data_IF_726670882468
#
_entry.id   IF_726670882468
#
_cell.length_a   1.000
_cell.length_b   1.000
_cell.length_c   1.000
_cell.angle_alpha   90.00
_cell.angle_beta   90.00
_cell.angle_gamma   90.00
#
_symmetry.space_group_name_H-M   'P 1'
#
loop_
_entity.id
_entity.type
_entity.pdbx_description
1 polymer ?
#
# COMPACT_ATOMS: atom_id res chain seq x y z
N UNK A 1 -7.11 48.32 14.88
CA UNK A 1 -7.82 47.49 14.07
C UNK A 1 -7.06 46.82 12.45
N UNK A 2 -5.59 47.25 12.37
CA UNK A 2 -4.54 47.49 11.73
C UNK A 2 -3.85 46.16 12.52
N UNK A 3 -3.61 46.07 13.29
CA UNK A 3 -2.90 45.08 14.03
C UNK A 3 -3.76 43.84 14.08
N UNK A 4 -4.50 43.65 14.00
CA UNK A 4 -5.25 42.32 14.18
C UNK A 4 -5.21 41.65 12.60
N UNK A 5 -5.20 42.92 11.56
CA UNK A 5 -4.77 42.22 10.21
C UNK A 5 -3.81 42.05 10.03
N UNK A 6 -2.36 42.27 10.16
CA UNK A 6 -1.26 41.71 10.14
C UNK A 6 -0.87 40.57 10.69
N UNK A 7 -1.31 40.40 12.24
CA UNK A 7 -1.41 38.92 13.07
C UNK A 7 -1.94 37.78 12.10
N UNK A 8 -3.26 37.80 11.46
CA UNK A 8 -3.85 37.03 10.63
C UNK A 8 -3.22 36.91 9.07
N UNK A 9 -2.66 37.85 8.68
CA UNK A 9 -2.40 37.90 7.55
C UNK A 9 -0.52 36.87 7.73
N UNK A 10 -0.37 37.14 8.44
CA UNK A 10 1.41 35.67 8.89
C UNK A 10 0.70 34.45 9.23
N UNK A 11 -0.31 34.59 10.04
CA UNK A 11 -0.50 33.10 10.59
C UNK A 11 -1.34 32.30 8.96
N UNK A 12 -1.85 33.24 8.40
CA UNK A 12 -2.65 32.51 6.70
C UNK A 12 -1.46 32.24 5.91
N UNK A 13 -0.24 33.05 5.75
CA UNK A 13 1.01 32.47 5.11
C UNK A 13 1.32 31.41 5.70
N UNK A 14 1.47 31.67 6.78
CA UNK A 14 2.44 30.09 7.49
C UNK A 14 1.84 28.50 7.46
N UNK A 15 0.44 29.14 7.47
CA UNK A 15 -0.75 28.12 7.66
C UNK A 15 -0.52 27.24 6.25
N UNK A 16 -0.54 28.42 5.08
CA UNK A 16 -0.78 27.84 3.44
C UNK A 16 0.51 27.07 3.15
N UNK A 17 2.21 27.36 3.97
CA UNK A 17 3.53 27.30 3.78
C UNK A 17 3.03 25.75 4.27
N UNK A 18 2.86 25.19 5.32
CA UNK A 18 2.06 24.07 6.27
C UNK A 18 1.58 23.14 5.17
N UNK A 19 0.20 23.44 4.36
CA UNK A 19 -0.21 22.68 3.92
C UNK A 19 0.36 22.09 2.35
N UNK A 20 0.87 23.27 2.08
CA UNK A 20 1.46 22.88 0.17
C UNK A 20 2.75 21.51 0.72
N UNK A 21 3.27 22.40 2.02
CA UNK A 21 4.72 21.26 2.46
C UNK A 21 4.09 19.84 2.16
N UNK A 22 3.00 19.26 3.43
CA UNK A 22 2.87 18.42 3.54
C UNK A 22 2.04 17.44 2.37
N UNK A 23 0.82 18.28 1.58
CA UNK A 23 0.91 17.70 -0.37
C UNK A 23 2.21 17.29 -0.81
N UNK A 24 2.88 18.35 -0.72
CA UNK A 24 4.16 17.87 -1.53
C UNK A 24 4.98 16.17 -0.96
N UNK A 25 4.84 16.23 0.22
CA UNK A 25 5.66 15.34 0.54
C UNK A 25 4.34 13.97 0.22
N UNK A 26 3.29 13.99 0.49
CA UNK A 26 2.28 13.26 0.17
C UNK A 26 2.30 13.00 -1.34
N UNK A 27 2.66 13.90 -2.10
CA UNK A 27 3.02 13.47 -3.57
C UNK A 27 3.77 12.69 -3.75
N UNK A 28 5.23 13.34 -3.01
CA UNK A 28 7.00 12.43 -3.48
C UNK A 28 6.54 11.00 -2.96
N UNK A 29 5.57 10.48 -1.48
CA UNK A 29 5.32 9.94 -0.70
C UNK A 29 4.79 8.66 -2.26
N UNK A 30 3.56 9.02 -2.81
CA UNK A 30 2.94 8.26 -3.59
C UNK A 30 3.86 8.29 -5.01
N UNK A 31 3.96 8.91 -5.01
CA UNK A 31 5.28 8.51 -6.84
C UNK A 31 6.24 7.67 -6.23
N UNK A 32 7.03 7.45 -5.25
CA UNK A 32 8.10 6.82 -4.45
C UNK A 32 7.58 5.26 -4.64
N UNK A 33 6.44 4.94 -4.03
CA UNK A 33 5.65 4.00 -3.83
C UNK A 33 5.09 3.31 -4.82
N UNK A 34 4.21 4.43 -5.04
CA UNK A 34 3.57 3.51 -6.71
C UNK A 34 3.04 4.32 -8.24
N UNK A 35 4.13 5.30 -8.02
CA UNK A 35 3.94 6.23 -8.80
C UNK A 35 3.02 7.30 -8.84
N UNK A 36 2.88 8.40 -9.59
CA UNK A 36 1.90 9.43 -9.73
C UNK A 36 0.70 9.07 -10.29
N UNK A 37 0.23 7.97 -10.94
CA UNK A 37 -0.99 7.36 -11.55
C UNK A 37 -1.64 8.08 -12.82
N UNK A 38 -0.95 9.25 -13.34
CA UNK A 38 -1.23 9.71 -14.66
C UNK A 38 -0.69 9.21 -16.15
N UNK A 39 -1.39 9.66 -16.53
CA UNK A 39 -1.24 8.80 -18.27
C UNK A 39 0.11 8.79 -18.54
N UNK A 40 0.91 8.51 -19.44
CA UNK A 40 2.31 8.61 -20.01
C UNK A 40 2.58 9.76 -21.01
N UNK A 41 0.95 10.61 -21.09
CA UNK A 41 1.08 12.15 -22.30
C UNK A 41 0.09 12.64 -21.23
N UNK A 42 0.43 13.12 -19.92
CA UNK A 42 -0.04 13.89 -19.37
C UNK A 42 1.06 15.08 -19.13
N UNK A 43 0.70 16.13 -19.30
CA UNK A 43 2.04 16.99 -19.10
C UNK A 43 2.40 17.38 -17.36
N UNK A 44 1.80 16.77 -16.88
CA UNK A 44 2.30 16.63 -15.24
C UNK A 44 2.70 15.49 -14.75
N UNK A 45 2.64 14.57 -15.57
CA UNK A 45 3.45 13.12 -15.14
C UNK A 45 4.74 13.47 -14.71
N UNK A 46 4.95 12.56 -13.54
CA UNK A 46 6.70 12.61 -13.34
C UNK A 46 7.32 11.49 -13.92
N UNK A 47 8.02 12.19 -14.92
CA UNK A 47 9.06 11.14 -15.18
C UNK A 47 9.45 9.82 -14.57
N UNK A 48 9.46 8.71 -14.83
CA UNK A 48 10.22 7.54 -14.59
C UNK A 48 11.25 7.47 -14.21
N UNK A 49 12.12 8.37 -15.35
CA UNK A 49 13.48 8.34 -15.48
C UNK A 49 13.80 9.44 -13.96
N UNK A 50 13.05 9.90 -13.33
CA UNK A 50 13.43 10.57 -12.17
C UNK A 50 12.71 10.31 -11.11
N UNK A 51 11.76 9.47 -10.84
CA UNK A 51 11.26 9.03 -9.62
C UNK A 51 10.68 7.36 -10.64
N UNK A 52 11.58 6.60 -10.08
CA UNK A 52 11.43 4.65 -10.17
C UNK A 52 10.28 4.44 -9.00
N UNK A 53 9.20 4.15 -9.21
CA UNK A 53 8.20 3.88 -8.25
C UNK A 53 8.70 2.52 -8.07
N UNK A 54 7.97 1.70 -6.43
CA UNK A 54 8.63 0.51 -6.35
C UNK A 54 8.17 -0.16 -7.15
N UNK A 55 6.29 -0.15 -6.93
CA UNK A 55 5.70 -1.44 -7.78
C UNK A 55 5.95 -1.32 -9.30
N UNK A 56 6.54 -0.38 -9.94
CA UNK A 56 6.49 -0.63 -11.58
C UNK A 56 8.16 -0.90 -11.99
N UNK A 57 8.78 -1.10 -10.50
CA UNK A 57 10.14 -1.42 -10.81
C UNK A 57 10.24 -2.72 -11.57
N UNK A 58 11.18 -3.54 -12.17
CA UNK A 58 11.69 -4.21 -12.55
C UNK A 58 11.82 -4.95 -12.11
N UNK A 59 11.46 -6.42 -12.60
CA UNK A 59 11.70 -7.67 -11.61
C UNK A 59 13.27 -8.03 -10.42
N UNK A 60 14.30 -7.46 -11.12
CA UNK A 60 15.27 -7.67 -11.02
C UNK A 60 15.12 -6.74 -8.72
N UNK A 61 14.63 -5.87 -8.81
CA UNK A 61 14.45 -4.91 -7.88
C UNK A 61 13.49 -5.56 -7.04
N UNK A 62 12.24 -5.38 -7.97
CA UNK A 62 11.08 -5.44 -7.13
C UNK A 62 9.93 -7.20 -7.40
N UNK A 63 9.67 -7.63 -6.56
CA UNK A 63 9.38 -9.13 -6.78
C UNK A 63 8.06 -9.04 -6.66
N UNK A 64 7.08 -8.81 -8.04
CA UNK A 64 5.66 -9.18 -8.28
C UNK A 64 5.47 -10.42 -7.43
N UNK A 65 4.07 -10.66 -6.74
CA UNK A 65 3.59 -11.79 -6.78
C UNK A 65 1.91 -11.55 -7.15
N UNK A 66 1.47 -12.29 -8.23
CA UNK A 66 0.10 -11.64 -8.54
C UNK A 66 -0.63 -13.33 -7.92
N UNK A 67 -1.53 -13.30 -7.57
CA UNK A 67 -2.94 -13.91 -6.90
C UNK A 67 -3.81 -13.93 -7.28
N UNK A 68 -4.65 -15.33 -7.98
CA UNK A 68 -5.71 -15.51 -8.17
C UNK A 68 -6.99 -15.65 -6.86
N UNK A 69 -7.60 -14.38 -6.59
CA UNK A 69 -7.92 -14.48 -4.98
C UNK A 69 -9.32 -15.32 -5.67
N UNK A 70 -9.90 -15.40 -6.47
CA UNK A 70 -10.92 -16.17 -6.71
C UNK A 70 -11.60 -17.52 -7.03
N UNK A 71 -9.63 -17.98 -7.48
CA UNK A 71 -9.22 -19.53 -7.26
C UNK A 71 -9.30 -20.05 -5.77
N UNK A 72 -8.11 -19.05 -4.93
CA UNK A 72 -8.02 -19.20 -3.23
C UNK A 72 -9.47 -19.25 -2.82
N UNK A 73 -10.61 -18.45 -3.22
CA UNK A 73 -11.43 -18.75 -2.57
C UNK A 73 -11.95 -19.84 -2.56
N UNK A 74 -12.60 -20.27 -4.00
CA UNK A 74 -13.06 -21.10 -4.46
C UNK A 74 -12.29 -22.46 -3.66
N UNK A 75 -11.04 -22.63 -4.02
CA UNK A 75 -10.52 -24.22 -3.12
C UNK A 75 -10.56 -23.65 -1.42
N UNK A 76 -10.61 -22.81 -1.11
CA UNK A 76 -11.03 -22.68 0.84
C UNK A 76 -12.12 -23.20 0.95
N UNK A 77 -13.21 -22.41 -0.03
CA UNK A 77 -14.62 -22.83 -0.24
C UNK A 77 -14.62 -24.71 -0.42
N UNK A 78 -14.25 -25.32 -1.34
CA UNK A 78 -14.44 -26.84 -1.73
C UNK A 78 -13.89 -27.53 -0.69
N UNK A 79 -12.67 -26.89 0.77
CA UNK A 79 -12.09 -27.58 1.78
C UNK A 79 -12.58 -28.02 3.33
N UNK A 80 -13.90 -26.59 3.18
CA UNK A 80 -14.53 -26.37 4.29
C UNK A 80 -16.11 -26.54 4.25
N UNK A 81 -16.47 -27.78 3.64
CA UNK A 81 -17.99 -28.17 2.71
C UNK A 81 -18.84 -28.27 4.53
N UNK A 82 -18.13 -28.28 5.36
CA UNK A 82 -19.12 -28.86 6.78
C UNK A 82 -19.20 -27.30 7.68
N UNK A 83 -18.55 -26.17 6.75
CA UNK A 83 -18.73 -24.83 7.42
C UNK A 83 -19.48 -23.85 7.39
N UNK A 84 -20.43 -23.02 7.42
CA UNK A 84 -21.14 -22.06 6.87
C UNK A 84 -20.90 -20.85 7.40
N UNK A 85 -19.37 -20.24 7.27
CA UNK A 85 -19.01 -18.89 6.97
C UNK A 85 -19.09 -18.17 5.84
N UNK A 86 -19.63 -17.31 6.55
CA UNK A 86 -20.01 -16.22 4.82
C UNK A 86 -18.79 -15.91 4.13
N UNK A 87 -19.09 -15.25 3.19
CA UNK A 87 -18.11 -15.29 1.69
C UNK A 87 -17.17 -14.17 2.04
N UNK A 88 -17.92 -12.87 3.15
CA UNK A 88 -16.08 -12.08 3.92
C UNK A 88 -15.13 -12.43 4.55
N UNK A 89 -15.52 -14.13 5.21
CA UNK A 89 -14.49 -14.68 6.21
C UNK A 89 -13.64 -15.65 5.09
N UNK A 90 -14.19 -16.20 3.99
CA UNK A 90 -13.45 -17.06 2.73
C UNK A 90 -12.82 -15.90 2.48
N UNK A 91 -13.16 -14.95 2.18
CA UNK A 91 -12.26 -13.71 1.65
C UNK A 91 -11.30 -13.10 2.24
N UNK A 92 -11.64 -12.94 3.52
CA UNK A 92 -10.46 -12.46 4.48
C UNK A 92 -9.17 -13.34 4.61
N UNK A 93 -9.42 -14.66 5.00
CA UNK A 93 -8.84 -15.92 4.52
C UNK A 93 -7.69 -16.27 3.76
N UNK A 94 -8.58 -15.70 2.59
CA UNK A 94 -7.80 -15.81 1.28
C UNK A 94 -6.87 -14.91 0.87
N UNK A 95 -7.44 -13.15 1.15
CA UNK A 95 -6.27 -12.48 1.32
C UNK A 95 -4.92 -12.57 2.39
N UNK A 96 -5.50 -13.57 3.63
CA UNK A 96 -4.40 -13.46 4.41
C UNK A 96 -3.37 -14.77 4.00
N UNK A 97 -4.03 -15.82 3.61
CA UNK A 97 -3.05 -16.30 3.06
C UNK A 97 -1.97 -16.08 1.96
N UNK A 98 -2.96 -14.86 0.77
CA UNK A 98 -1.95 -14.76 -0.32
C UNK A 98 -1.14 -13.45 0.74
N UNK A 99 -0.97 -12.82 1.13
CA UNK A 99 -0.43 -12.08 2.05
C UNK A 99 0.83 -12.73 2.39
N UNK A 100 0.75 -14.07 3.43
CA UNK A 100 1.82 -14.63 3.80
C UNK A 100 2.71 -15.21 2.86
N UNK A 101 2.62 -15.80 2.15
CA UNK A 101 2.80 -16.07 0.61
C UNK A 101 3.81 -15.47 -0.29
N UNK A 102 3.36 -13.82 -0.48
CA UNK A 102 3.83 -13.19 -0.27
C UNK A 102 5.00 -12.35 0.31
N UNK A 103 4.68 -12.56 1.71
CA UNK A 103 5.85 -12.01 2.43
C UNK A 103 6.82 -13.32 2.90
N UNK A 104 6.72 -14.43 2.16
CA UNK A 104 7.49 -15.97 2.23
C UNK A 104 8.88 -15.27 1.06
N UNK A 105 8.17 -14.58 -0.19
CA UNK A 105 9.24 -14.30 -1.00
C UNK A 105 10.08 -12.87 -1.23
N UNK A 106 9.62 -11.98 0.03
CA UNK A 106 10.26 -11.37 0.69
C UNK A 106 11.94 -11.16 0.68
N UNK A 107 12.70 -10.82 -0.11
CA UNK A 107 14.14 -11.01 0.06
C UNK A 107 14.91 -9.83 0.40
N UNK A 108 14.20 -8.84 1.02
CA UNK A 108 15.18 -7.80 1.31
C UNK A 108 15.57 -7.96 3.03
N UNK A 109 16.12 -6.52 3.43
CA UNK A 109 16.89 -6.87 4.92
C UNK A 109 15.80 -6.49 6.05
N UNK A 110 15.82 -7.54 7.22
CA UNK A 110 15.26 -6.99 8.33
C UNK A 110 13.76 -7.69 8.34
N UNK A 111 13.06 -6.87 8.88
CA UNK A 111 11.98 -6.99 8.89
C UNK A 111 10.80 -5.80 7.70
N UNK A 112 10.43 -5.99 7.11
CA UNK A 112 9.12 -4.91 6.35
C UNK A 112 8.06 -4.32 6.88
N UNK A 113 7.66 -3.83 6.47
CA UNK A 113 6.70 -2.99 6.59
C UNK A 113 5.80 -3.21 5.89
N UNK A 114 4.25 -3.44 5.94
CA UNK A 114 3.05 -3.80 5.21
C UNK A 114 2.40 -2.68 4.71
N UNK A 115 2.27 -2.06 3.30
CA UNK A 115 1.72 -0.83 3.19
C UNK A 115 0.62 -1.49 2.16
N UNK A 116 -0.88 -1.22 2.50
CA UNK A 116 -2.13 -1.54 1.81
C UNK A 116 -3.18 -0.33 2.20
N UNK A 117 -4.30 -0.51 1.33
CA UNK A 117 -5.41 -0.09 1.99
C UNK A 117 -6.41 0.11 3.00
N UNK A 118 -7.27 1.40 3.24
CA UNK A 118 -7.74 0.50 4.40
C UNK A 118 -8.67 -0.22 4.72
N UNK A 119 -9.51 -0.27 3.73
CA UNK A 119 -10.30 -1.60 3.42
C UNK A 119 -10.05 -2.75 3.40
N UNK A 120 -8.76 -3.09 2.93
CA UNK A 120 -7.86 -4.37 2.99
C UNK A 120 -7.88 -4.65 4.12
N UNK A 121 -7.33 -3.72 4.96
CA UNK A 121 -7.01 -3.75 6.88
C UNK A 121 -8.30 -4.57 6.82
N UNK A 122 -9.10 -3.91 6.88
CA UNK A 122 -10.33 -4.11 7.56
C UNK A 122 -11.28 -5.67 7.12
N UNK A 123 -11.06 -5.69 6.15
CA UNK A 123 -11.27 -7.57 5.45
C UNK A 123 -10.32 -8.23 6.50
N UNK A 124 -9.09 -7.94 6.29
CA UNK A 124 -8.13 -9.02 7.17
C UNK A 124 -8.94 -9.27 8.73
N UNK A 125 -9.24 -7.91 9.45
CA UNK A 125 -9.61 -8.18 10.54
C UNK A 125 -10.94 -9.02 10.88
N UNK A 126 -11.88 -8.90 9.69
CA UNK A 126 -13.20 -10.01 9.80
C UNK A 126 -13.00 -11.34 9.62
N UNK A 127 -11.53 -12.17 9.55
CA UNK A 127 -11.37 -13.17 9.74
C UNK A 127 -11.79 -14.19 11.09
N UNK A 128 -12.34 -15.02 10.89
CA UNK A 128 -13.06 -15.58 12.63
C UNK A 128 -12.40 -17.45 12.30
N UNK A 129 -11.96 -17.81 13.55
CA UNK A 129 -12.35 -18.66 13.94
C UNK A 129 -13.75 -19.92 13.54
N UNK A 130 -13.62 -21.20 13.97
CA UNK A 130 -14.44 -22.40 13.56
C UNK A 130 -15.84 -21.73 15.04
N UNK A 131 -15.80 -21.37 15.63
CA UNK A 131 -16.20 -20.95 16.48
C UNK A 131 -16.84 -19.53 16.59
N UNK A 132 -16.47 -18.46 15.62
CA UNK A 132 -17.34 -17.59 15.21
C UNK A 132 -16.38 -15.78 15.74
N UNK A 133 -15.56 -16.61 16.19
CA UNK A 133 -14.73 -15.50 16.99
C UNK A 133 -13.59 -15.04 16.01
N UNK A 134 -13.47 -13.23 16.37
CA UNK A 134 -12.54 -13.01 15.66
C UNK A 134 -11.13 -13.43 15.68
N UNK A 135 -10.22 -13.52 15.11
CA UNK A 135 -8.84 -14.60 15.19
C UNK A 135 -7.97 -12.58 15.74
N UNK A 136 -7.74 -12.22 14.87
CA UNK A 136 -7.20 -10.60 15.05
C UNK A 136 -8.26 -9.90 15.83
N UNK A 137 -7.38 -9.09 17.32
CA UNK A 137 -8.02 -8.45 18.02
C UNK A 137 -7.68 -6.90 17.60
N UNK A 138 -7.03 -6.56 16.50
CA UNK A 138 -6.08 -5.37 16.41
C UNK A 138 -5.24 -5.43 15.12
N UNK A 139 -4.52 -4.30 14.89
CA UNK A 139 -3.75 -4.21 13.78
C UNK A 139 -2.87 -4.77 13.98
N UNK A 140 -1.91 -5.11 15.67
CA UNK A 140 -0.90 -5.46 16.03
C UNK A 140 -0.79 -6.61 16.19
N UNK A 141 -1.91 -7.23 16.45
CA UNK A 141 -2.01 -8.85 15.82
C UNK A 141 -1.92 -9.28 14.95
N UNK A 142 -2.58 -8.69 13.84
CA UNK A 142 -2.62 -8.61 12.51
C UNK A 142 -1.23 -8.96 11.90
N UNK A 143 -0.45 -7.54 12.10
CA UNK A 143 1.15 -7.54 11.84
C UNK A 143 1.83 -8.48 12.25
N UNK A 144 1.65 -9.04 13.47
CA UNK A 144 2.61 -10.31 14.33
C UNK A 144 1.74 -11.64 13.59
N UNK A 145 0.72 -11.80 13.03
CA UNK A 145 1.13 -13.13 12.10
C UNK A 145 1.04 -12.97 10.28
N UNK A 146 1.31 -11.58 10.12
CA UNK A 146 1.48 -11.28 8.55
C UNK A 146 3.48 -11.30 8.96
N UNK A 147 3.57 -11.27 10.32
CA UNK A 147 5.70 -11.50 10.48
C UNK A 147 6.24 -9.84 9.45
N UNK A 148 5.25 -8.86 10.05
CA UNK A 148 5.47 -7.75 9.53
C UNK A 148 5.98 -6.23 11.15
N UNK A 149 6.46 -5.52 10.29
CA UNK A 149 6.64 -4.33 11.62
C UNK A 149 5.58 -3.75 11.89
N UNK A 150 5.18 -3.03 11.44
CA UNK A 150 3.69 -2.02 10.86
C UNK A 150 2.86 -2.73 9.86
N UNK A 151 1.83 -1.93 10.35
CA UNK A 151 0.44 -2.34 8.78
C UNK A 151 0.41 -0.42 8.77
N UNK A 152 0.73 -0.01 7.81
CA UNK A 152 0.11 1.13 6.86
C UNK A 152 -0.60 1.47 6.41
N UNK A 153 -1.75 2.44 6.32
CA UNK A 153 -2.90 2.12 5.48
C UNK A 153 -2.40 3.80 4.45
N UNK A 154 -2.53 3.51 2.93
CA UNK A 154 -2.56 4.66 2.37
C UNK A 154 -3.87 4.79 1.66
N UNK A 155 -4.91 5.36 1.04
CA UNK A 155 -5.60 5.57 0.73
C UNK A 155 -5.48 5.30 -0.67
N UNK A 156 -4.44 6.05 -1.52
CA UNK A 156 -3.84 6.57 -2.83
C UNK A 156 -3.45 4.66 -3.47
N UNK A 157 -3.45 3.75 -2.89
CA UNK A 157 -3.06 2.34 -3.26
C UNK A 157 -4.42 1.79 -3.91
N UNK A 158 -5.94 2.23 -3.36
CA UNK A 158 -7.48 2.49 -3.99
C UNK A 158 -7.00 2.21 -5.57
N UNK A 159 -7.72 1.36 -5.91
CA UNK A 159 -8.01 1.20 -7.11
C UNK A 159 -6.74 1.29 -8.52
N UNK A 160 -5.58 1.23 -7.55
CA UNK A 160 -4.81 1.36 -8.55
C UNK A 160 -4.37 -0.21 -8.90
N UNK A 161 -4.16 -0.36 -10.35
CA UNK A 161 -3.73 -1.53 -11.03
C UNK A 161 -2.88 -1.11 -12.19
N UNK A 162 -2.48 -2.66 -12.61
CA UNK A 162 -1.36 -2.57 -13.58
C UNK A 162 -1.56 -3.73 -15.05
N UNK A 163 -1.08 -3.63 -16.11
CA UNK A 163 -1.75 -4.40 -17.34
C UNK A 163 -0.05 -4.89 -17.18
N UNK A 164 -0.13 -6.15 -17.13
CA UNK A 164 0.79 -7.21 -17.64
C UNK A 164 1.19 -7.68 -19.01
N UNK A 165 2.00 -8.41 -19.30
CA UNK A 165 2.49 -7.91 -20.80
C UNK A 165 1.99 -9.20 -21.71
N UNK A 166 0.89 -9.89 -20.70
CA UNK A 166 -0.13 -10.66 -21.46
C UNK A 166 -1.48 -9.79 -21.79
N UNK A 167 -1.33 -8.34 -21.21
CA UNK A 167 -2.74 -7.52 -21.35
C UNK A 167 -4.22 -7.93 -20.23
N UNK A 168 -3.23 -8.70 -19.20
CA UNK A 168 -4.12 -8.99 -17.99
C UNK A 168 -4.04 -7.70 -16.89
N UNK A 169 -4.83 -7.43 -15.82
CA UNK A 169 -5.38 -6.32 -15.00
C UNK A 169 -4.96 -6.82 -13.71
N UNK A 170 -3.79 -6.48 -13.33
CA UNK A 170 -3.55 -6.83 -11.79
C UNK A 170 -3.88 -5.92 -10.81
N UNK A 171 -4.84 -5.97 -9.77
CA UNK A 171 -5.17 -4.97 -8.61
C UNK A 171 -3.82 -5.03 -7.55
N UNK A 172 -3.74 -3.69 -7.29
CA UNK A 172 -2.50 -3.86 -6.35
C UNK A 172 -3.35 -3.94 -4.44
N UNK A 173 -2.82 -4.94 -4.04
CA UNK A 173 -3.29 -5.44 -3.01
C UNK A 173 -2.42 -5.02 -1.61
N UNK A 174 -1.16 -4.77 -1.98
CA UNK A 174 -0.36 -3.76 -1.03
C UNK A 174 1.05 -4.36 -1.23
N UNK A 175 1.65 -3.61 -0.59
CA UNK A 175 3.48 -3.67 -0.64
C UNK A 175 3.76 -4.04 0.44
N UNK A 176 5.09 -5.02 0.64
CA UNK A 176 5.83 -5.34 1.43
C UNK A 176 7.24 -4.36 1.40
N UNK A 177 7.71 -3.68 1.95
CA UNK A 177 8.84 -2.61 1.91
C UNK A 177 9.83 -2.41 3.06
N UNK A 178 10.66 -2.18 2.99
CA UNK A 178 11.80 -2.20 4.34
C UNK A 178 12.19 -0.55 4.02
N UNK A 179 11.58 0.26 4.48
CA UNK A 179 11.88 1.17 4.15
C UNK A 179 13.83 1.76 4.44
N UNK A 180 13.59 1.32 5.07
CA UNK A 180 15.74 1.62 5.38
C UNK A 180 16.34 1.09 4.44
N UNK A 181 15.83 0.07 3.53
CA UNK A 181 16.74 -0.45 2.55
C UNK A 181 16.60 0.70 1.76
N UNK A 182 15.66 1.00 1.02
CA UNK A 182 14.89 2.65 0.27
C UNK A 182 15.94 3.54 0.00
N UNK A 183 16.81 4.34 -0.47
CA UNK A 183 17.57 5.56 -0.68
C UNK A 183 16.94 6.19 -1.71
N UNK A 184 16.57 7.42 -1.61
CA UNK A 184 16.15 8.37 -2.89
C UNK A 184 17.52 9.07 -2.85
N UNK A 185 17.98 9.29 -4.35
CA UNK A 185 19.16 10.00 -4.94
C UNK A 185 18.81 11.24 -5.40
N UNK A 186 19.00 12.55 -5.09
CA UNK A 186 19.14 13.16 -5.44
C UNK A 186 20.39 14.13 -6.19
N UNK A 187 19.97 15.03 -7.28
CA UNK A 187 21.25 15.38 -7.94
C UNK A 187 22.06 16.73 -7.19
N UNK A 188 20.85 17.64 -6.55
CA UNK A 188 21.53 19.00 -6.25
C UNK A 188 20.99 18.90 -4.39
N UNK A 189 21.67 18.81 -3.54
CA UNK A 189 21.48 19.22 -2.34
C UNK A 189 20.20 19.15 -1.76
N UNK A 190 18.93 18.31 -2.23
CA UNK A 190 17.90 18.53 -2.12
C UNK A 190 17.18 18.63 -2.87
N UNK A 191 17.22 19.89 -4.24
CA UNK A 191 16.73 20.03 -5.31
C UNK A 191 16.39 18.68 -6.22
N UNK A 192 14.54 18.84 -5.80
CA UNK A 192 13.78 17.48 -6.78
C UNK A 192 13.65 18.37 -8.06
N UNK A 193 14.70 18.38 -9.98
CA UNK A 193 14.29 18.61 -10.80
C UNK A 193 13.51 17.64 -11.44
#
# INVERSE_FOLDING_TARGET
>A
RDDIVDITDFDVVEYQYGIMRSNLNEEIATAIMIGDGREADDEMKISEDHIRSIWNDNDLYTIHYDVDIEAARAEIQGTRTDMNFGENYIYAEAIISAALYAREKYKGTGTPDFFCTPHLVNVMLLARDMNGRRIYTSRADLAAALNVGELYTAEEFEGRARMDGEGKQHKLLGIFVNLADYTVGSTKGGEIT
#
